data_IF_044402769928
#
_entry.id   IF_044402769928
#
_cell.length_a   1.000
_cell.length_b   1.000
_cell.length_c   1.000
_cell.angle_alpha   90.00
_cell.angle_beta   90.00
_cell.angle_gamma   90.00
#
_symmetry.space_group_name_H-M   'P 1'
#
loop_
_entity.id
_entity.type
_entity.pdbx_description
1 polymer ?
#
# COMPACT_ATOMS: atom_id res chain seq x y z
N UNK A 1 -7.93 2.58 19.85
CA UNK A 1 -7.73 2.68 18.54
C UNK A 1 -8.77 1.78 17.40
N UNK A 2 -8.37 2.95 16.27
CA UNK A 2 -9.01 2.35 14.79
C UNK A 2 -8.07 1.05 14.24
N UNK A 3 -8.72 0.65 13.59
CA UNK A 3 -7.83 -0.54 13.19
C UNK A 3 -8.73 -1.24 12.08
N UNK A 4 -8.01 -1.67 10.66
CA UNK A 4 -8.68 -2.52 9.50
C UNK A 4 -9.01 -3.75 10.05
N UNK A 5 -9.68 -4.46 9.22
CA UNK A 5 -10.13 -5.85 9.43
C UNK A 5 -9.16 -7.11 9.85
N UNK A 6 -8.24 -6.62 9.39
CA UNK A 6 -6.96 -7.67 10.23
C UNK A 6 -6.16 -7.51 10.83
N UNK A 7 -7.00 -6.64 12.00
CA UNK A 7 -6.51 -5.65 13.23
C UNK A 7 -5.07 -5.16 13.17
N UNK A 8 -5.03 -4.39 12.15
CA UNK A 8 -3.46 -3.77 12.38
C UNK A 8 -4.19 -2.14 12.98
N UNK A 9 -3.03 -1.62 13.39
CA UNK A 9 -3.38 -0.41 13.44
C UNK A 9 -3.73 0.97 12.28
N UNK A 10 -4.47 1.97 12.24
CA UNK A 10 -4.79 2.84 11.39
C UNK A 10 -4.41 4.56 12.02
N UNK A 11 -3.07 4.84 11.28
CA UNK A 11 -2.72 6.11 12.26
C UNK A 11 -3.55 7.24 11.98
N UNK A 12 -3.88 8.21 12.52
CA UNK A 12 -4.81 9.49 11.34
C UNK A 12 -6.34 8.91 11.19
N UNK A 13 -7.04 7.70 11.04
CA UNK A 13 -7.85 7.96 10.65
C UNK A 13 -9.01 7.52 11.70
N UNK A 14 -10.12 8.44 10.84
CA UNK A 14 -11.56 8.29 11.78
C UNK A 14 -12.16 7.11 11.21
N UNK A 15 -13.41 6.74 11.88
CA UNK A 15 -14.48 5.49 11.50
C UNK A 15 -14.70 5.63 10.44
N UNK A 16 -15.16 6.72 9.55
CA UNK A 16 -15.87 6.83 8.19
C UNK A 16 -14.73 6.59 7.60
N UNK A 17 -13.47 6.54 7.51
CA UNK A 17 -11.96 7.05 6.66
C UNK A 17 -11.68 5.42 6.82
N UNK A 18 -11.75 5.03 7.56
CA UNK A 18 -11.77 3.54 7.96
C UNK A 18 -12.46 2.43 7.41
N UNK A 19 -13.84 2.53 7.11
CA UNK A 19 -14.78 2.13 6.55
C UNK A 19 -14.54 2.03 4.99
N UNK A 20 -14.38 3.63 4.39
CA UNK A 20 -13.99 3.31 2.92
C UNK A 20 -12.55 2.87 2.90
N UNK A 21 -11.62 2.68 3.26
CA UNK A 21 -10.36 1.84 3.60
C UNK A 21 -10.53 0.51 3.22
N UNK A 22 -11.37 0.08 4.29
CA UNK A 22 -11.58 -0.98 4.09
C UNK A 22 -12.28 -1.57 2.77
N UNK A 23 -13.18 -0.91 1.89
CA UNK A 23 -13.21 -1.00 1.37
C UNK A 23 -12.33 -0.66 -0.19
N UNK A 24 -11.69 -0.22 -0.14
CA UNK A 24 -10.86 0.02 -1.38
C UNK A 24 -9.89 -0.81 -1.31
N UNK A 25 -9.30 -1.59 0.35
CA UNK A 25 -8.91 -2.88 0.00
C UNK A 25 -9.58 -4.13 -0.26
N UNK A 26 -10.87 -4.39 -0.15
CA UNK A 26 -11.20 -5.36 -0.67
C UNK A 26 -11.16 -4.74 -2.40
N UNK A 27 -11.85 -4.16 -2.70
CA UNK A 27 -11.69 -3.47 -4.51
C UNK A 27 -10.65 -4.11 -4.91
N UNK A 28 -9.60 -3.83 -4.58
CA UNK A 28 -8.20 -3.85 -5.27
C UNK A 28 -8.07 -5.48 -4.81
N UNK A 29 -8.29 -5.69 -3.73
CA UNK A 29 -7.89 -7.89 -3.29
C UNK A 29 -8.49 -8.84 -4.72
N UNK A 30 -10.19 -8.28 -4.75
CA UNK A 30 -10.93 -8.78 -5.59
C UNK A 30 -10.82 -8.23 -7.41
N UNK A 31 -9.90 -7.32 -7.54
CA UNK A 31 -10.11 -6.85 -8.70
C UNK A 31 -11.55 -5.73 -9.55
N UNK A 32 -12.24 -5.51 -8.37
CA UNK A 32 -13.27 -4.74 -9.03
C UNK A 32 -13.70 -3.12 -8.40
N UNK A 33 -14.35 -2.85 -9.20
CA UNK A 33 -14.79 -1.35 -8.72
C UNK A 33 -13.41 -0.16 -9.09
N UNK A 34 -13.23 1.18 -8.39
CA UNK A 34 -12.57 1.92 -8.42
C UNK A 34 -11.80 2.08 -6.82
N UNK A 35 -10.74 1.24 -6.25
CA UNK A 35 -10.33 1.58 -5.06
C UNK A 35 -9.83 3.04 -5.21
N UNK A 36 -8.83 3.45 -5.83
CA UNK A 36 -8.45 4.83 -6.22
C UNK A 36 -9.34 5.96 -5.69
N UNK A 37 -10.91 6.09 -6.57
CA UNK A 37 -11.89 7.05 -6.06
C UNK A 37 -12.40 7.04 -4.48
N UNK A 38 -12.36 5.68 -3.91
CA UNK A 38 -12.79 5.61 -2.86
C UNK A 38 -11.43 5.92 -1.84
N UNK A 39 -10.70 5.66 -2.15
CA UNK A 39 -9.34 6.10 -1.08
C UNK A 39 -9.13 7.41 -1.05
N UNK A 40 -9.65 8.26 -2.66
CA UNK A 40 -9.18 9.51 -2.44
C UNK A 40 -10.63 10.16 -1.74
N UNK A 41 -11.40 9.74 -1.48
CA UNK A 41 -12.90 10.46 -0.58
C UNK A 41 -12.15 9.26 0.87
N UNK A 42 -11.49 8.65 1.41
CA UNK A 42 -10.93 8.29 2.62
C UNK A 42 -10.09 9.31 3.03
N UNK A 43 -9.28 10.38 2.05
CA UNK A 43 -8.17 10.68 2.02
C UNK A 43 -8.60 12.61 2.31
N UNK A 44 -10.27 12.46 1.72
CA UNK A 44 -10.67 13.42 2.22
C UNK A 44 -11.24 13.88 3.92
N UNK A 45 -12.02 13.18 3.73
CA UNK A 45 -12.50 13.23 5.20
C UNK A 45 -11.60 12.79 6.47
N UNK A 46 -9.92 12.00 5.87
CA UNK A 46 -9.22 12.15 6.98
C UNK A 46 -7.70 12.55 5.98
N UNK A 47 -7.49 13.76 6.34
CA UNK A 47 -5.97 13.75 5.64
C UNK A 47 -4.74 13.29 6.30
N UNK A 48 -4.78 13.38 7.60
CA UNK A 48 -4.01 12.82 8.51
C UNK A 48 -3.33 11.04 7.96
N UNK A 49 -4.83 10.60 7.16
CA UNK A 49 -4.80 8.86 7.49
C UNK A 49 -3.64 7.98 6.00
N UNK A 50 -2.35 7.82 7.42
CA UNK A 50 -1.41 7.49 6.39
C UNK A 50 -1.13 6.46 5.58
N UNK A 51 -2.44 5.20 6.07
CA UNK A 51 -2.37 3.97 5.54
C UNK A 51 -3.25 3.87 4.00
N UNK A 52 -4.08 5.53 4.08
CA UNK A 52 -4.46 5.49 2.88
C UNK A 52 -3.97 6.31 1.81
N UNK A 53 -3.45 6.52 1.70
CA UNK A 53 -2.49 7.47 0.94
C UNK A 53 -0.91 6.19 0.63
N UNK A 54 -0.83 5.68 1.08
CA UNK A 54 0.30 4.70 1.13
C UNK A 54 -0.21 3.17 0.02
N UNK A 55 -1.72 3.44 0.25
CA UNK A 55 -2.43 2.09 -0.78
C UNK A 55 -2.63 2.87 -1.91
N UNK A 56 -2.52 4.37 -2.21
CA UNK A 56 -2.99 4.61 -3.34
C UNK A 56 -1.58 4.79 -4.00
N UNK A 57 -0.33 5.22 -3.16
CA UNK A 57 0.78 4.75 -3.76
C UNK A 57 1.21 3.62 -4.39
N UNK A 58 1.23 2.49 -3.83
CA UNK A 58 1.02 1.08 -4.18
C UNK A 58 0.32 0.86 -5.51
N UNK A 59 -1.15 1.43 -5.23
CA UNK A 59 -1.87 1.17 -7.08
C UNK A 59 -1.22 1.95 -7.86
N UNK A 60 -0.72 3.09 -7.87
CA UNK A 60 -0.14 3.38 -8.79
C UNK A 60 1.27 3.28 -9.19
N UNK A 61 2.28 2.82 -8.45
CA UNK A 61 3.51 2.47 -8.41
C UNK A 61 3.17 0.74 -9.36
N UNK A 62 2.10 0.25 -8.92
CA UNK A 62 1.66 -1.19 -9.64
C UNK A 62 1.03 -0.76 -11.55
N UNK A 63 0.64 0.03 -11.35
CA UNK A 63 0.49 0.14 -12.53
C UNK A 63 1.28 0.44 -13.83
N UNK A 64 2.66 0.55 -13.59
CA UNK A 64 4.01 0.87 -14.66
C UNK A 64 3.88 1.64 -15.87
N UNK A 65 2.69 2.61 -15.53
CA UNK A 65 2.59 4.00 -16.19
C UNK A 65 3.84 4.90 -15.66
N UNK A 66 4.31 6.02 -16.60
CA UNK A 66 5.26 6.70 -16.12
C UNK A 66 3.97 7.60 -15.37
N UNK A 67 3.57 8.54 -15.63
CA UNK A 67 2.33 9.82 -15.01
C UNK A 67 1.88 8.60 -13.79
N UNK A 68 1.54 7.80 -13.52
CA UNK A 68 1.15 7.18 -12.29
C UNK A 68 2.64 7.21 -11.67
N UNK A 69 3.55 6.78 -11.90
CA UNK A 69 4.89 6.91 -11.46
C UNK A 69 4.76 8.11 -10.72
N UNK A 70 4.78 8.78 -11.29
CA UNK A 70 4.67 10.77 -10.61
C UNK A 70 4.19 10.36 -9.87
N UNK A 71 3.05 10.66 -10.16
CA UNK A 71 1.80 10.68 -9.08
C UNK A 71 2.44 9.50 -7.74
N UNK A 72 2.68 8.36 -7.85
CA UNK A 72 3.12 7.62 -6.82
C UNK A 72 4.63 8.09 -5.54
N UNK A 73 5.62 9.02 -6.38
CA UNK A 73 6.47 9.74 -5.91
C UNK A 73 5.94 10.99 -5.39
N UNK A 74 5.19 11.94 -5.96
CA UNK A 74 4.31 13.05 -5.53
C UNK A 74 3.28 12.61 -3.96
N UNK A 75 2.34 11.84 -3.73
CA UNK A 75 2.45 11.28 -2.37
C UNK A 75 3.48 10.76 -1.73
N UNK A 76 4.59 10.20 -2.14
CA UNK A 76 5.46 9.33 -0.61
C UNK A 76 6.42 10.68 -0.40
N UNK A 77 6.48 11.75 -0.90
CA UNK A 77 7.23 12.88 -0.79
C UNK A 77 6.27 13.25 0.64
N UNK A 78 5.17 13.63 0.39
CA UNK A 78 4.00 13.80 1.54
C UNK A 78 4.33 13.11 2.69
N UNK A 79 3.98 11.95 2.38
CA UNK A 79 4.01 10.59 3.34
C UNK A 79 5.19 11.05 4.23
N UNK A 80 6.39 10.86 3.59
CA UNK A 80 7.62 11.14 4.74
C UNK A 80 7.62 12.54 5.38
N UNK A 81 6.64 13.51 5.29
CA UNK A 81 6.98 14.45 6.44
C UNK A 81 5.62 14.16 7.41
N UNK A 82 4.93 13.01 7.63
CA UNK A 82 3.88 12.88 8.25
C UNK A 82 4.86 11.86 9.58
N UNK A 83 3.87 11.36 10.20
CA UNK A 83 4.69 11.13 11.27
C UNK A 83 3.89 9.52 11.14
N UNK A 84 5.15 8.47 10.76
CA UNK A 84 4.85 7.52 10.46
C UNK A 84 5.32 6.40 11.44
N UNK A 85 3.94 4.95 11.57
CA UNK A 85 4.29 3.65 12.69
C UNK A 85 5.26 2.67 11.81
N UNK A 86 5.94 1.92 12.62
CA UNK A 86 6.85 1.20 12.01
C UNK A 86 6.53 0.26 10.34
N UNK A 87 5.23 -0.21 10.65
CA UNK A 87 4.67 -0.74 9.70
C UNK A 87 4.13 0.21 8.63
N UNK A 88 3.86 1.60 9.04
CA UNK A 88 3.78 2.81 7.57
C UNK A 88 5.53 2.93 7.30
N UNK A 89 6.02 2.85 7.35
CA UNK A 89 7.77 3.09 7.22
C UNK A 89 8.25 2.46 6.37
N UNK A 90 7.62 0.94 6.87
CA UNK A 90 8.39 0.11 6.09
C UNK A 90 8.02 -0.13 4.69
N UNK A 91 6.42 0.25 4.40
CA UNK A 91 5.76 0.20 2.97
C UNK A 91 6.15 1.39 2.23
N UNK A 92 6.53 2.77 2.86
CA UNK A 92 7.37 3.57 2.79
C UNK A 92 8.45 3.18 2.06
N UNK A 93 9.58 2.87 2.23
CA UNK A 93 11.18 2.07 2.32
C UNK A 93 10.58 1.09 1.01
N UNK A 94 9.67 0.21 0.71
CA UNK A 94 9.19 -0.16 -0.03
C UNK A 94 9.09 0.23 -1.54
N UNK A 95 8.08 1.26 -1.31
CA UNK A 95 7.42 2.05 -2.28
C UNK A 95 8.63 2.55 -2.40
N UNK A 96 9.92 3.53 -1.98
CA UNK A 96 11.10 4.01 -2.76
C UNK A 96 11.65 3.43 -3.58
N UNK A 97 11.67 2.43 -3.18
CA UNK A 97 12.69 1.14 -4.48
C UNK A 97 11.70 0.99 -5.72
N UNK A 98 10.24 0.57 -5.34
CA UNK A 98 9.51 0.46 -6.16
C UNK A 98 9.44 1.66 -7.63
N UNK A 99 9.18 2.56 -7.01
CA UNK A 99 9.26 4.24 -8.00
C UNK A 99 10.24 4.57 -8.81
N UNK A 100 11.46 3.71 -8.26
CA UNK A 100 12.79 4.25 -8.78
C UNK A 100 12.99 2.80 -9.79
N UNK A 101 12.42 2.14 -10.08
CA UNK A 101 12.21 0.68 -10.67
C UNK A 101 13.35 -0.52 -10.37
N UNK A 102 13.31 -0.41 -8.93
CA UNK A 102 14.06 -1.09 -8.50
C UNK A 102 12.80 -2.37 -7.98
N UNK A 103 12.26 -2.97 -8.56
CA UNK A 103 11.42 -4.02 -8.40
C UNK A 103 11.43 -5.47 -7.79
N UNK A 104 12.79 -5.67 -7.99
CA UNK A 104 13.52 -6.87 -6.98
C UNK A 104 13.60 -6.23 -5.51
N UNK A 105 14.06 -5.29 -5.55
CA UNK A 105 14.65 -4.71 -4.13
C UNK A 105 13.59 -4.36 -2.97
N UNK A 106 12.36 -3.97 -3.99
CA UNK A 106 10.59 -3.81 -3.87
C UNK A 106 10.03 -4.47 -2.67
N UNK A 107 10.07 -6.25 -4.15
CA UNK A 107 9.52 -7.45 -3.51
C UNK A 107 10.33 -7.46 -2.17
N UNK A 108 11.67 -7.42 -1.96
CA UNK A 108 12.30 -8.25 -0.88
C UNK A 108 12.22 -7.29 -0.11
N UNK A 109 11.94 -5.92 0.65
CA UNK A 109 11.20 -5.51 1.29
C UNK A 109 9.91 -5.80 1.67
N UNK A 110 8.78 -6.07 0.71
CA UNK A 110 7.69 -6.36 1.29
C UNK A 110 7.92 -8.07 2.05
N UNK A 111 8.63 -8.56 1.26
CA UNK A 111 9.04 -9.76 2.14
C UNK A 111 9.69 -9.83 3.67
N UNK A 112 10.23 -8.67 4.13
CA UNK A 112 10.68 -8.27 5.20
C UNK A 112 9.38 -7.39 6.16
N UNK A 113 8.71 -6.73 5.46
CA UNK A 113 7.44 -6.37 5.75
C UNK A 113 6.70 -7.27 6.49
N UNK A 114 6.28 -8.04 5.88
CA UNK A 114 5.27 -9.90 5.80
C UNK A 114 5.98 -9.76 6.82
N UNK A 115 7.14 -10.43 7.05
CA UNK A 115 7.83 -11.00 8.23
C UNK A 115 7.59 -10.50 9.34
N UNK A 116 7.09 -9.14 10.01
CA UNK A 116 6.79 -8.44 11.30
C UNK A 116 5.17 -8.21 11.12
N UNK A 117 4.82 -8.08 9.65
CA UNK A 117 3.26 -7.65 9.73
C UNK A 117 2.13 -8.57 9.02
N UNK A 118 2.29 -10.18 9.26
CA UNK A 118 1.71 -11.24 8.60
C UNK A 118 0.43 -10.84 8.08
N UNK A 119 -0.31 -9.79 8.43
CA UNK A 119 -1.61 -9.97 8.18
C UNK A 119 -1.89 -8.25 7.15
N UNK A 120 -0.72 -8.10 6.88
CA UNK A 120 -1.08 -6.40 5.85
C UNK A 120 -1.82 -7.03 4.33
N UNK A 121 -2.79 -7.06 4.82
CA UNK A 121 -3.60 -7.27 3.02
C UNK A 121 -3.03 -6.40 1.83
N UNK A 122 -2.59 -5.19 2.11
CA UNK A 122 -2.28 -4.73 1.08
C UNK A 122 -1.01 -4.96 0.58
N UNK A 123 0.30 -5.01 2.12
CA UNK A 123 1.48 -5.90 1.52
C UNK A 123 1.56 -6.74 0.89
N UNK A 124 0.45 -7.86 1.68
CA UNK A 124 0.41 -9.38 0.45
C UNK A 124 0.24 -9.13 -0.94
N UNK A 125 -0.82 -8.00 -1.59
CA UNK A 125 -1.14 -7.77 -2.40
C UNK A 125 -0.59 -7.18 -3.59
N UNK A 126 0.15 -5.97 -3.06
CA UNK A 126 1.20 -5.38 -3.68
C UNK A 126 2.44 -6.29 -4.02
N UNK A 127 2.92 -6.92 -2.63
CA UNK A 127 3.95 -8.07 -3.28
C UNK A 127 3.82 -9.11 -4.03
N UNK A 128 2.46 -9.62 -3.90
CA UNK A 128 2.26 -10.55 -4.61
C UNK A 128 2.20 -10.20 -6.35
N UNK A 129 1.44 -8.78 -6.93
CA UNK A 129 1.96 -8.43 -8.16
C UNK A 129 2.68 -8.24 -8.47
N UNK A 130 4.02 -7.00 -7.57
CA UNK A 130 5.56 -7.37 -7.86
C UNK A 130 6.13 -8.71 -8.48
N UNK A 131 6.45 -10.05 -7.46
CA UNK A 131 6.03 -11.05 -7.62
C UNK A 131 5.87 -11.63 -9.09
N UNK A 132 4.53 -11.18 -9.77
CA UNK A 132 3.93 -11.49 -10.98
C UNK A 132 5.17 -10.92 -12.07
N UNK A 133 4.79 -9.34 -11.85
CA UNK A 133 5.71 -8.39 -12.78
C UNK A 133 6.69 -9.01 -13.21
N UNK A 134 7.90 -9.65 -11.82
CA UNK A 134 9.22 -9.94 -11.95
C UNK A 134 9.21 -11.10 -12.18
N UNK A 135 8.34 -12.06 -12.41
CA UNK A 135 8.02 -13.66 -13.03
C UNK A 135 8.64 -14.33 -11.64
N UNK A 136 9.00 -14.23 -10.58
CA UNK A 136 9.56 -15.02 -9.35
C UNK A 136 8.18 -15.62 -8.76
N UNK A 137 8.23 -17.19 -9.44
CA UNK A 137 6.62 -18.28 -9.63
C UNK A 137 7.27 -19.07 -7.92
N UNK A 138 8.48 -18.39 -7.59
CA UNK A 138 8.68 -18.97 -6.16
C UNK A 138 7.81 -17.96 -4.89
N UNK A 139 7.87 -16.91 -5.34
CA UNK A 139 7.08 -15.71 -4.04
C UNK A 139 6.01 -15.53 -4.32
N UNK A 140 5.93 -15.96 -5.74
CA UNK A 140 4.47 -15.45 -6.11
C UNK A 140 3.32 -16.62 -5.37
N UNK A 141 3.76 -18.35 -5.32
CA UNK A 141 3.45 -19.44 -4.66
C UNK A 141 3.24 -18.95 -2.81
N UNK A 142 4.63 -19.00 -2.33
CA UNK A 142 4.99 -18.41 -1.08
C UNK A 142 5.08 -17.85 -0.50
N UNK A 143 4.58 -16.40 -0.50
CA UNK A 143 4.39 -15.25 -0.01
C UNK A 143 3.10 -15.43 0.74
N UNK A 144 3.07 -14.77 2.43
CA UNK A 144 2.77 -14.89 3.12
C UNK A 144 2.59 -13.59 4.07
#
# INVERSE_FOLDING_TARGET
MISDLQGNALSGATSEARDLFDQAVEAFNIYRGDPVGILEHAIEVAPGFAMAHIMKAHLFALATEPEATRAAKDILSKLKTMRLSEREASHVAALDLLVEGNWNAAAVALDRHSMLHPHDLVALQSGHLMDFYRTNARDLRDRI
#
